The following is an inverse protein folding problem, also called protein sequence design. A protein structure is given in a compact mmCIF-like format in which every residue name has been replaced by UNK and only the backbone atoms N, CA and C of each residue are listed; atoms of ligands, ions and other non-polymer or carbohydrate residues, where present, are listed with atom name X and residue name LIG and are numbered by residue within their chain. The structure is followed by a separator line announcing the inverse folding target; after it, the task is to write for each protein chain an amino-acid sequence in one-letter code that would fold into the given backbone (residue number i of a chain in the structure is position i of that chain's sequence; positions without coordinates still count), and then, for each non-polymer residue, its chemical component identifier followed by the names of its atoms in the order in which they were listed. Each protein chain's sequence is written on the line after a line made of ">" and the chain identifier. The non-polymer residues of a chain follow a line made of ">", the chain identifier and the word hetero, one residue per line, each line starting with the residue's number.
data_IF_863781001144
#
_entry.id   IF_863781001144
#
_cell.length_a   1.000
_cell.length_b   1.000
_cell.length_c   1.000
_cell.angle_alpha   90.00
_cell.angle_beta   90.00
_cell.angle_gamma   90.00
#
_symmetry.space_group_name_H-M   'P 1'
#
loop_
_entity.id
_entity.type
_entity.pdbx_description
1 polymer ?
#
# COMPACT_ATOMS: atom_id res chain seq x y z
N UNK A 1 -4.79 13.66 12.51
CA UNK A 1 -5.04 13.13 10.70
C UNK A 1 -5.08 14.50 10.00
N UNK A 2 -3.65 14.39 9.42
CA UNK A 2 -4.18 16.05 8.20
C UNK A 2 -4.79 15.38 6.75
N UNK A 3 -4.99 16.30 6.19
CA UNK A 3 -6.08 16.88 5.02
C UNK A 3 -5.52 15.36 4.11
N UNK A 4 -4.15 15.48 4.00
CA UNK A 4 -3.62 14.40 3.50
C UNK A 4 -4.25 13.08 3.14
N UNK A 5 -4.11 12.55 4.37
CA UNK A 5 -4.03 11.60 4.92
C UNK A 5 -5.85 11.17 4.94
N UNK A 6 -6.87 12.17 5.04
CA UNK A 6 -8.15 11.78 5.27
C UNK A 6 -8.77 11.57 3.74
N UNK A 7 -7.83 12.19 2.73
CA UNK A 7 -8.15 12.05 1.33
C UNK A 7 -7.41 10.61 0.63
N UNK A 8 -7.08 10.39 1.21
CA UNK A 8 -5.87 9.21 1.30
C UNK A 8 -6.81 7.88 1.49
N UNK A 9 -7.18 7.83 2.85
CA UNK A 9 -8.51 7.24 3.36
C UNK A 9 -9.72 7.14 2.22
N UNK A 10 -10.04 8.08 1.77
CA UNK A 10 -11.40 8.20 1.39
C UNK A 10 -11.07 7.78 -0.23
N UNK A 11 -10.28 7.76 -0.61
CA UNK A 11 -9.58 6.92 -1.93
C UNK A 11 -9.71 5.58 -1.71
N UNK A 12 -8.73 5.27 -1.14
CA UNK A 12 -8.51 3.79 -0.86
C UNK A 12 -10.00 2.94 -0.30
N UNK A 13 -11.10 4.10 0.24
CA UNK A 13 -12.14 3.21 0.68
C UNK A 13 -13.43 3.57 -0.31
N UNK A 14 -13.28 4.56 -0.97
CA UNK A 14 -14.08 4.50 -2.47
C UNK A 14 -13.72 3.76 -3.33
N UNK A 15 -12.26 3.43 -3.40
CA UNK A 15 -11.46 2.69 -4.46
C UNK A 15 -12.16 0.94 -4.18
N UNK A 16 -11.84 0.56 -3.10
CA UNK A 16 -12.29 -0.64 -2.78
C UNK A 16 -13.87 -1.00 -2.81
N UNK A 17 -14.82 0.13 -2.35
CA UNK A 17 -16.37 0.08 -2.99
C UNK A 17 -16.25 0.01 -4.35
N UNK A 18 -15.68 0.56 -5.07
CA UNK A 18 -16.30 0.46 -6.52
C UNK A 18 -15.68 -0.61 -7.25
N UNK A 19 -14.57 -1.38 -6.88
CA UNK A 19 -14.05 -2.25 -7.14
C UNK A 19 -15.42 -3.62 -7.18
N UNK A 20 -15.66 -3.64 -5.80
CA UNK A 20 -16.43 -4.11 -5.46
C UNK A 20 -18.21 -4.30 -6.42
N UNK A 21 -18.56 -3.07 -6.37
CA UNK A 21 -19.89 -2.33 -7.37
C UNK A 21 -19.31 -2.74 -8.82
N UNK A 22 -18.24 -2.62 -9.03
CA UNK A 22 -17.62 -3.34 -10.35
C UNK A 22 -18.05 -5.11 -10.86
N UNK A 23 -18.29 -5.74 -9.57
CA UNK A 23 -18.56 -7.17 -9.74
C UNK A 23 -19.96 -7.17 -9.65
N UNK A 24 -20.52 -6.39 -9.23
CA UNK A 24 -22.36 -6.07 -9.50
C UNK A 24 -22.53 -6.22 -10.90
N UNK A 25 -21.91 -4.98 -11.34
CA UNK A 25 -21.76 -4.64 -12.74
C UNK A 25 -21.72 -5.63 -13.80
N UNK A 26 -20.56 -6.88 -13.57
CA UNK A 26 -20.75 -7.87 -14.09
C UNK A 26 -21.96 -8.94 -13.61
N UNK A 27 -21.95 -9.29 -12.41
CA UNK A 27 -22.73 -10.41 -12.08
C UNK A 27 -24.12 -9.66 -12.32
N UNK A 28 -24.81 -9.08 -12.74
CA UNK A 28 -26.26 -8.32 -13.10
C UNK A 28 -25.90 -8.34 -14.60
N UNK A 29 -25.16 -8.51 -15.43
CA UNK A 29 -24.73 -8.33 -17.46
C UNK A 29 -25.14 -6.86 -17.09
N UNK A 30 -24.75 -6.54 -16.39
CA UNK A 30 -25.29 -4.33 -16.63
C UNK A 30 -23.88 -3.73 -17.06
N UNK A 31 -22.64 -4.42 -17.56
CA UNK A 31 -21.83 -4.13 -18.08
C UNK A 31 -21.98 -3.32 -19.43
N UNK A 32 -22.74 -3.42 -20.36
CA UNK A 32 -23.06 -3.30 -21.79
C UNK A 32 -24.59 -2.26 -21.94
N UNK A 33 -25.02 -2.11 -20.51
CA UNK A 33 -26.45 -1.52 -20.11
C UNK A 33 -26.10 0.00 -20.82
N UNK A 34 -25.13 1.07 -20.71
CA UNK A 34 -24.63 2.02 -21.33
C UNK A 34 -24.06 1.82 -22.47
N UNK A 35 -24.32 1.73 -23.45
CA UNK A 35 -23.66 1.94 -24.71
C UNK A 35 -22.95 3.20 -25.08
N UNK A 36 -23.19 4.37 -24.40
CA UNK A 36 -22.32 5.34 -24.98
C UNK A 36 -21.34 5.70 -23.93
N UNK A 37 -20.19 6.66 -23.90
CA UNK A 37 -19.49 7.23 -23.10
C UNK A 37 -19.32 8.61 -23.59
N UNK A 38 -18.84 9.37 -22.72
CA UNK A 38 -19.06 9.16 -20.83
C UNK A 38 -20.57 9.03 -20.56
N UNK A 39 -21.38 9.57 -21.11
CA UNK A 39 -22.91 9.29 -20.92
C UNK A 39 -23.57 7.54 -21.04
N UNK A 40 -24.84 7.34 -20.83
CA UNK A 40 -25.48 6.41 -20.51
C UNK A 40 -26.39 6.20 -22.09
N UNK A 41 -26.49 7.15 -22.91
CA UNK A 41 -27.42 6.96 -24.22
C UNK A 41 -27.01 7.81 -24.73
N UNK A 42 -26.89 8.16 -26.27
CA UNK A 42 -26.80 9.36 -27.41
C UNK A 42 -28.00 10.38 -26.74
N UNK A 43 -26.81 11.94 -26.56
CA UNK A 43 -27.92 13.03 -26.13
C UNK A 43 -28.67 12.43 -24.50
N UNK A 44 -28.21 11.74 -23.90
CA UNK A 44 -28.20 11.43 -23.02
C UNK A 44 -27.73 11.06 -21.61
N UNK A 45 -27.75 11.76 -20.61
CA UNK A 45 -26.05 11.58 -19.44
C UNK A 45 -26.32 10.69 -18.65
N UNK A 46 -27.69 10.84 -18.55
CA UNK A 46 -28.45 10.16 -16.96
C UNK A 46 -29.62 9.12 -17.88
N UNK A 47 -29.31 7.83 -17.33
CA UNK A 47 -30.22 6.74 -17.30
C UNK A 47 -31.94 7.35 -16.87
N UNK A 48 -32.50 7.14 -17.80
CA UNK A 48 -34.05 7.23 -17.44
C UNK A 48 -34.65 5.91 -16.44
N UNK A 49 -36.12 5.98 -15.73
CA UNK A 49 -36.96 4.96 -14.66
C UNK A 49 -37.23 3.77 -15.67
N UNK A 50 -37.18 4.08 -17.44
CA UNK A 50 -37.61 3.43 -18.20
C UNK A 50 -36.52 2.18 -18.82
N UNK A 51 -35.21 2.96 -18.46
CA UNK A 51 -33.69 1.86 -19.34
C UNK A 51 -33.69 0.75 -18.39
N UNK A 52 -34.02 1.08 -16.97
CA UNK A 52 -34.63 -0.19 -16.02
C UNK A 52 -32.99 -0.58 -15.17
N UNK A 53 -32.69 -0.90 -13.96
CA UNK A 53 -31.98 -1.28 -13.51
C UNK A 53 -30.24 -1.38 -13.69
N UNK A 54 -30.20 -2.51 -14.79
CA UNK A 54 -28.97 -2.58 -15.39
C UNK A 54 -28.28 -1.19 -15.92
N UNK A 55 -28.76 -0.50 -16.78
CA UNK A 55 -28.32 1.05 -17.23
C UNK A 55 -27.75 1.85 -15.63
N UNK A 56 -29.06 2.02 -14.61
CA UNK A 56 -28.56 2.37 -13.49
C UNK A 56 -27.59 2.00 -12.33
N UNK A 57 -26.94 0.92 -12.68
CA UNK A 57 -26.06 0.13 -12.13
C UNK A 57 -24.64 0.32 -12.50
N UNK A 58 -24.47 0.43 -13.38
CA UNK A 58 -23.89 0.51 -14.71
C UNK A 58 -23.23 2.28 -14.51
N UNK A 59 -24.39 2.97 -14.65
CA UNK A 59 -24.30 4.60 -14.35
C UNK A 59 -23.72 5.25 -13.01
N UNK A 60 -24.27 4.16 -12.12
CA UNK A 60 -23.48 4.53 -10.63
C UNK A 60 -22.17 4.08 -10.54
N UNK A 61 -21.48 2.99 -11.25
CA UNK A 61 -20.42 2.65 -11.46
C UNK A 61 -19.29 3.55 -12.17
N UNK A 62 -20.00 4.01 -12.83
CA UNK A 62 -19.64 5.68 -13.65
C UNK A 62 -18.95 6.34 -12.91
N UNK A 63 -20.14 7.21 -12.11
CA UNK A 63 -20.43 8.61 -11.26
C UNK A 63 -19.60 8.14 -10.69
N UNK A 64 -19.13 7.00 -9.53
CA UNK A 64 -18.21 6.58 -8.41
C UNK A 64 -16.73 6.71 -9.15
N UNK A 65 -16.54 6.00 -10.06
CA UNK A 65 -15.20 6.32 -10.75
C UNK A 65 -14.61 7.96 -11.25
N UNK A 66 -15.74 8.88 -11.21
CA UNK A 66 -15.74 10.17 -11.93
C UNK A 66 -14.93 10.83 -10.20
N UNK A 67 -15.97 10.20 -8.80
CA UNK A 67 -15.69 10.35 -7.44
C UNK A 67 -14.33 10.12 -7.17
N UNK A 68 -13.87 8.95 -7.88
CA UNK A 68 -12.48 8.63 -7.31
C UNK A 68 -11.20 9.47 -8.07
N UNK A 69 -12.05 9.98 -9.15
CA UNK A 69 -11.09 11.21 -9.95
C UNK A 69 -11.03 12.35 -9.26
N UNK A 70 -11.88 12.65 -8.47
CA UNK A 70 -11.48 13.79 -7.99
C UNK A 70 -10.97 14.09 -6.61
N UNK A 71 -10.99 12.20 -6.05
CA UNK A 71 -10.64 12.12 -4.66
C UNK A 71 -9.03 12.39 -5.21
N UNK A 72 -8.58 11.45 -5.95
CA UNK A 72 -6.85 11.54 -6.10
C UNK A 72 -5.89 12.06 -7.07
N UNK A 73 -7.21 13.61 -7.94
CA UNK A 73 -6.28 14.49 -8.35
C UNK A 73 -6.53 15.51 -6.73
N UNK A 74 -7.22 15.28 -6.13
CA UNK A 74 -7.15 16.29 -4.77
C UNK A 74 -6.38 16.44 -4.04
N UNK A 75 -5.85 15.06 -3.76
CA UNK A 75 -4.92 13.90 -3.43
C UNK A 75 -3.26 14.35 -3.68
N UNK A 76 -3.43 14.30 -5.11
CA UNK A 76 -2.14 14.84 -5.54
C UNK A 76 -1.92 16.28 -5.49
N UNK A 77 -2.96 17.35 -5.55
CA UNK A 77 -2.87 18.26 -5.71
C UNK A 77 -2.52 18.99 -4.15
N UNK A 78 -2.98 18.33 -2.84
CA UNK A 78 -2.37 18.37 -1.58
C UNK A 78 -1.13 17.73 -1.32
N UNK A 79 -0.52 16.47 -2.29
CA UNK A 79 0.88 15.94 -2.37
C UNK A 79 1.94 17.17 -2.42
N UNK A 80 1.39 18.11 -4.06
CA UNK A 80 2.55 19.26 -4.49
C UNK A 80 2.49 20.36 -3.78
N UNK A 81 1.57 20.99 -3.24
CA UNK A 81 1.31 21.74 -2.17
C UNK A 81 2.27 21.23 -0.82
N UNK A 82 2.00 20.47 -0.21
CA UNK A 82 2.17 20.09 1.29
C UNK A 82 3.34 19.47 1.56
N UNK A 83 3.33 18.25 0.36
CA UNK A 83 4.32 17.88 0.40
C UNK A 83 5.76 17.49 -0.94
N UNK A 84 5.68 18.28 -1.67
CA UNK A 84 6.72 18.59 -2.55
C UNK A 84 7.61 18.29 -2.06
N UNK A 85 8.97 18.59 -1.46
CA UNK A 85 10.21 17.70 -0.67
C UNK A 85 9.88 16.27 -0.39
N UNK A 86 9.06 15.33 -0.63
CA UNK A 86 8.82 14.30 -0.29
C UNK A 86 8.57 13.54 -1.18
N UNK A 87 9.28 13.14 -2.26
CA UNK A 87 9.13 12.29 -3.48
C UNK A 87 8.81 11.18 -3.53
N UNK A 88 8.41 10.55 -2.28
CA UNK A 88 7.83 9.07 -1.89
C UNK A 88 6.82 9.30 -1.48
N UNK A 89 5.92 10.82 -1.22
CA UNK A 89 4.33 10.79 -1.18
C UNK A 89 4.06 11.76 -2.53
N UNK A 90 5.06 12.29 -3.24
CA UNK A 90 4.23 13.42 -4.23
C UNK A 90 4.20 12.67 -5.47
N UNK A 91 5.43 11.94 -5.45
CA UNK A 91 5.79 11.01 -7.10
C UNK A 91 4.49 9.94 -7.23
N UNK A 92 3.76 8.96 -5.89
CA UNK A 92 3.03 8.11 -6.27
C UNK A 92 1.64 8.71 -6.54
N UNK A 93 1.27 9.92 -5.73
CA UNK A 93 0.09 10.13 -5.87
C UNK A 93 0.44 11.07 -7.36
N UNK A 94 0.99 11.64 -8.31
CA UNK A 94 0.96 11.67 -9.66
C UNK A 94 0.60 10.41 -10.75
N UNK A 95 1.33 9.18 -10.00
CA UNK A 95 1.03 8.26 -10.79
C UNK A 95 -0.14 7.35 -10.86
N UNK A 96 -0.69 7.71 -9.27
CA UNK A 96 -2.44 7.05 -8.91
C UNK A 96 -3.27 8.09 -10.12
N UNK A 97 -2.77 9.73 -9.93
CA UNK A 97 -3.89 10.52 -11.18
C UNK A 97 -3.39 9.74 -12.70
N UNK A 98 -2.11 9.27 -13.15
CA UNK A 98 -2.19 8.80 -14.22
C UNK A 98 -3.21 8.01 -14.68
N UNK A 99 -2.98 6.58 -13.10
CA UNK A 99 -3.32 5.49 -13.39
C UNK A 99 -5.04 5.34 -13.24
N UNK A 100 -5.25 6.37 -12.64
CA UNK A 100 -7.05 6.49 -12.43
C UNK A 100 -7.25 7.18 -14.34
N UNK A 101 -6.73 8.01 -15.02
CA UNK A 101 -6.72 8.11 -16.43
C UNK A 101 -7.21 6.83 -17.33
N UNK A 102 -5.52 5.98 -16.78
CA UNK A 102 -5.63 4.75 -17.52
C UNK A 102 -7.14 3.70 -17.40
N UNK A 103 -8.02 3.53 -15.93
CA UNK A 103 -8.51 2.79 -15.43
C UNK A 103 -9.97 3.37 -16.39
N UNK A 104 -10.20 4.64 -16.48
CA UNK A 104 -11.20 5.21 -17.46
C UNK A 104 -11.17 4.85 -18.94
N UNK A 105 -10.22 5.05 -19.41
CA UNK A 105 -9.53 4.48 -20.86
C UNK A 105 -9.86 2.84 -21.13
N UNK A 106 -9.45 2.24 -19.83
CA UNK A 106 -9.79 0.60 -19.65
C UNK A 106 -11.60 0.40 -19.93
N UNK A 107 -11.92 1.07 -18.69
CA UNK A 107 -12.99 0.80 -18.76
C UNK A 107 -13.93 0.95 -19.96
N UNK A 108 -13.53 2.26 -20.71
CA UNK A 108 -14.16 2.55 -22.16
C UNK A 108 -14.21 1.46 -22.96
N UNK A 109 -12.66 0.89 -23.56
CA UNK A 109 -12.18 0.08 -24.20
C UNK A 109 -12.99 -1.36 -23.66
N UNK A 110 -13.13 -1.76 -22.27
CA UNK A 110 -14.32 -2.87 -21.93
C UNK A 110 -15.11 -2.99 -21.94
N UNK A 111 -16.20 -1.89 -22.53
CA UNK A 111 -17.52 -1.90 -23.12
C UNK A 111 -17.42 -1.67 -24.35
N UNK A 112 -17.02 -1.35 -24.95
CA UNK A 112 -16.21 -1.55 -26.37
C UNK A 112 -16.44 -3.05 -27.22
N UNK A 113 -15.32 -3.60 -26.18
CA UNK A 113 -15.13 -4.65 -26.55
C UNK A 113 -16.02 -6.09 -25.86
N UNK A 114 -17.04 -5.58 -25.67
CA UNK A 114 -18.51 -6.52 -25.38
C UNK A 114 -17.94 -7.39 -23.55
N UNK A 115 -17.28 -6.27 -22.73
CA UNK A 115 -16.53 -7.37 -21.66
C UNK A 115 -16.04 -8.36 -21.94
N UNK A 116 -15.09 -8.67 -22.85
CA UNK A 116 -14.38 -9.67 -23.01
C UNK A 116 -13.55 -10.08 -22.29
N UNK A 117 -12.98 -11.39 -21.87
CA UNK A 117 -12.70 -11.88 -20.57
C UNK A 117 -11.19 -11.15 -20.16
N UNK A 118 -10.34 -11.16 -21.42
CA UNK A 118 -8.70 -10.43 -21.13
C UNK A 118 -8.98 -8.54 -20.96
N UNK A 119 -10.13 -8.11 -21.81
CA UNK A 119 -10.55 -6.56 -21.13
C UNK A 119 -10.68 -6.27 -19.59
N UNK A 120 -11.99 -7.44 -18.85
CA UNK A 120 -12.10 -7.24 -17.98
C UNK A 120 -10.87 -7.39 -16.87
N UNK A 121 -9.76 -8.76 -17.55
CA UNK A 121 -8.91 -9.01 -16.51
C UNK A 121 -8.09 -7.63 -16.51
N UNK A 122 -7.58 -7.07 -17.25
CA UNK A 122 -6.66 -5.90 -17.47
C UNK A 122 -7.50 -4.76 -16.65
N UNK A 123 -8.93 -4.49 -16.55
CA UNK A 123 -8.86 -3.55 -16.22
C UNK A 123 -9.22 -3.89 -14.61
N UNK A 124 -9.27 -4.99 -14.13
CA UNK A 124 -9.31 -5.21 -12.32
C UNK A 124 -7.68 -5.38 -12.28
N UNK A 125 -6.96 -5.69 -13.06
CA UNK A 125 -5.27 -5.69 -12.50
C UNK A 125 -4.55 -4.15 -12.81
N UNK A 126 -5.25 -3.23 -13.22
CA UNK A 126 -4.76 -1.63 -13.51
C UNK A 126 -6.16 -1.33 -12.00
N UNK A 127 -6.85 -1.73 -11.42
CA UNK A 127 -7.69 -1.30 -10.42
C UNK A 127 -6.81 -1.94 -9.35
N UNK A 128 -6.76 -3.09 -9.13
CA UNK A 128 -5.38 -3.56 -7.93
C UNK A 128 -4.42 -2.84 -7.47
N UNK A 129 -3.76 -2.48 -9.32
CA UNK A 129 -2.37 -2.07 -8.74
C UNK A 129 -2.68 -0.76 -8.19
N UNK A 130 -3.75 0.32 -8.68
CA UNK A 130 -4.27 1.30 -7.89
C UNK A 130 -4.70 1.01 -6.32
N UNK A 131 -5.26 0.57 -6.40
CA UNK A 131 -5.86 -0.03 -4.97
C UNK A 131 -4.53 0.03 -4.11
N UNK A 132 -3.19 -0.84 -4.21
CA UNK A 132 -2.03 -0.74 -3.65
C UNK A 132 -1.22 0.13 -3.74
N UNK A 133 -1.38 0.72 -4.97
CA UNK A 133 -0.32 2.42 -4.73
C UNK A 133 -0.89 3.40 -3.84
N UNK A 134 -2.67 3.33 -3.36
CA UNK A 134 -3.35 4.01 -2.88
C UNK A 134 -2.93 3.90 -1.45
N UNK A 135 -2.84 2.47 -0.81
CA UNK A 135 -2.59 1.70 0.04
C UNK A 135 -1.07 2.25 0.73
N UNK A 136 -0.39 2.13 -0.41
CA UNK A 136 1.23 2.86 0.15
C UNK A 136 1.23 4.09 0.24
N UNK A 137 0.96 4.85 -0.43
CA UNK A 137 0.67 6.66 -0.53
C UNK A 137 0.35 6.22 1.12
N UNK A 138 -1.29 6.02 1.35
CA UNK A 138 -1.70 6.20 2.97
C UNK A 138 -0.61 5.69 3.87
N UNK A 139 -0.42 4.22 4.23
CA UNK A 139 1.04 3.75 4.89
C UNK A 139 2.13 4.82 5.20
N UNK A 140 2.37 5.14 3.43
CA UNK A 140 3.89 6.54 4.07
C UNK A 140 3.23 7.54 4.06
N UNK A 141 1.88 8.03 4.50
CA UNK A 141 1.86 9.59 5.10
C UNK A 141 1.99 9.80 6.41
N UNK A 142 1.84 8.24 7.19
CA UNK A 142 2.23 7.95 8.69
C UNK A 142 3.59 8.32 9.64
N UNK A 143 4.63 7.93 8.16
CA UNK A 143 6.00 8.17 8.44
C UNK A 143 6.63 9.41 8.26
N UNK A 144 8.01 9.79 8.78
CA UNK A 144 8.48 10.95 8.85
C UNK A 144 9.25 10.97 6.82
N UNK A 145 9.86 12.05 7.15
CA UNK A 145 10.31 12.18 5.55
C UNK A 145 11.51 11.75 5.25
N UNK A 146 12.47 11.57 6.20
CA UNK A 146 13.63 10.92 6.52
C UNK A 146 13.89 9.64 7.29
N UNK A 147 14.02 8.82 6.45
CA UNK A 147 14.34 7.13 7.52
C UNK A 147 15.72 6.80 7.31
N UNK A 148 16.05 6.64 8.54
CA UNK A 148 17.25 5.85 8.44
C UNK A 148 17.42 4.03 8.35
N UNK A 149 18.87 3.87 8.35
CA UNK A 149 19.38 2.68 8.54
C UNK A 149 18.58 1.45 7.58
N UNK A 150 19.08 0.46 7.43
CA UNK A 150 18.76 -1.10 7.33
C UNK A 150 17.80 -1.76 8.49
N UNK A 151 16.76 -1.49 9.00
CA UNK A 151 15.59 -2.13 9.81
C UNK A 151 15.95 -3.96 10.39
N UNK A 152 15.77 -4.10 11.25
CA UNK A 152 16.10 -5.79 12.08
C UNK A 152 15.09 -6.17 11.30
N UNK A 153 14.08 -6.07 10.75
CA UNK A 153 12.88 -6.91 9.78
C UNK A 153 12.81 -6.87 8.01
N UNK A 154 13.87 -6.56 7.59
CA UNK A 154 13.91 -6.67 6.23
C UNK A 154 13.40 -8.63 6.22
N UNK A 155 14.11 -9.59 6.61
CA UNK A 155 13.41 -10.73 6.04
C UNK A 155 11.79 -10.93 5.76
N UNK A 156 11.56 -10.38 7.09
CA UNK A 156 9.92 -10.26 7.44
C UNK A 156 9.31 -9.51 5.99
N UNK A 157 9.53 -8.30 5.68
CA UNK A 157 9.04 -7.58 5.05
C UNK A 157 9.26 -8.45 3.74
N UNK A 158 10.62 -8.97 2.79
CA UNK A 158 10.67 -9.60 1.51
C UNK A 158 9.32 -10.86 1.81
N UNK A 159 9.64 -11.76 2.58
CA UNK A 159 8.31 -12.41 2.99
C UNK A 159 6.78 -12.12 2.81
N UNK A 160 6.41 -11.20 3.45
CA UNK A 160 5.46 -10.10 3.18
C UNK A 160 5.34 -9.77 1.24
N UNK A 161 6.63 -9.19 0.82
CA UNK A 161 5.99 -8.83 0.01
C UNK A 161 6.04 -9.92 -0.69
N UNK A 162 6.51 -11.17 -1.10
CA UNK A 162 6.60 -12.42 -1.70
C UNK A 162 5.27 -12.86 -1.78
N UNK A 163 4.46 -13.14 -0.46
CA UNK A 163 3.37 -13.45 0.28
C UNK A 163 1.96 -12.45 -1.20
N UNK A 164 2.50 -10.98 -0.86
CA UNK A 164 1.49 -9.72 -1.53
C UNK A 164 1.70 -10.47 -2.88
N UNK A 165 2.50 -10.20 -3.49
CA UNK A 165 2.99 -11.02 -5.17
C UNK A 165 1.94 -12.29 -5.70
N UNK A 166 2.59 -13.31 -4.50
CA UNK A 166 1.49 -14.23 -5.11
C UNK A 166 -0.09 -14.16 -4.75
N UNK A 167 -0.60 -13.50 -4.20
CA UNK A 167 -2.03 -13.17 -3.07
C UNK A 167 -2.28 -12.33 -4.95
N UNK A 168 -1.64 -11.26 -5.24
CA UNK A 168 -1.84 -10.38 -6.58
C UNK A 168 -2.27 -10.82 -7.71
N UNK A 169 -1.51 -12.30 -8.18
CA UNK A 169 -1.05 -13.31 -9.00
C UNK A 169 -2.01 -14.02 -9.24
N UNK A 170 -2.71 -14.50 -7.76
CA UNK A 170 -3.81 -15.70 -7.73
C UNK A 170 -5.15 -14.70 -8.04
N UNK A 171 -5.48 -13.50 -7.32
CA UNK A 171 -6.30 -12.69 -8.16
C UNK A 171 -6.72 -12.27 -9.40
N UNK A 172 -5.67 -12.15 -9.71
CA UNK A 172 -5.78 -12.14 -11.87
C UNK A 172 -5.44 -13.60 -12.27
N UNK A 173 -5.13 -14.38 -12.15
CA UNK A 173 -5.28 -15.91 -12.02
C UNK A 173 -7.29 -16.28 -11.84
N UNK A 174 -7.59 -16.06 -10.91
CA UNK A 174 -9.42 -15.72 -10.40
C UNK A 174 -10.04 -15.17 -11.72
N UNK A 175 -9.52 -13.97 -11.97
CA UNK A 175 -10.21 -13.46 -12.97
C UNK A 175 -10.21 -14.47 -14.55
N UNK A 176 -9.34 -15.01 -14.61
CA UNK A 176 -8.57 -15.45 -16.23
C UNK A 176 -9.94 -16.70 -16.03
N UNK A 177 -9.90 -17.39 -14.75
CA UNK A 177 -10.69 -18.59 -15.02
C UNK A 177 -11.81 -18.03 -15.21
N UNK A 178 -12.67 -17.01 -14.59
CA UNK A 178 -13.99 -16.37 -14.98
C UNK A 178 -14.31 -16.19 -16.37
N UNK A 179 -12.73 -15.39 -17.08
CA UNK A 179 -12.85 -15.09 -18.39
C UNK A 179 -13.23 -16.08 -19.69
N UNK A 180 -12.33 -17.02 -19.52
CA UNK A 180 -12.09 -18.49 -19.63
C UNK A 180 -14.12 -19.65 -19.77
N UNK A 181 -14.57 -19.09 -19.12
CA UNK A 181 -15.71 -19.88 -18.23
C UNK A 181 -15.54 -21.43 -18.14
N UNK A 182 -15.04 -21.65 -17.33
CA UNK A 182 -14.44 -22.79 -16.62
C UNK A 182 -14.74 -22.93 -15.36
N UNK A 183 -15.33 -21.99 -14.81
CA UNK A 183 -15.70 -21.74 -13.66
C UNK A 183 -17.10 -23.26 -13.37
N UNK A 184 -18.16 -23.42 -14.26
CA UNK A 184 -18.70 -24.35 -14.50
C UNK A 184 -18.31 -25.53 -14.33
N UNK A 185 -17.43 -26.39 -14.64
CA UNK A 185 -16.56 -27.40 -14.96
C UNK A 185 -17.06 -28.56 -13.44
N UNK A 186 -16.91 -27.94 -12.05
CA UNK A 186 -17.39 -28.52 -10.92
C UNK A 186 -18.23 -28.31 -10.59
N UNK A 187 -19.23 -29.18 -10.01
CA UNK A 187 -20.50 -29.49 -9.34
C UNK A 187 -20.17 -29.10 -7.86
N UNK A 188 -19.10 -30.03 -7.36
CA UNK A 188 -18.63 -29.99 -5.76
C UNK A 188 -17.52 -28.98 -5.61
N UNK A 189 -17.54 -28.85 -3.81
CA UNK A 189 -16.43 -28.60 -3.70
C UNK A 189 -16.48 -29.32 -1.67
N UNK A 190 -15.15 -29.53 -1.60
CA UNK A 190 -13.55 -28.87 -1.81
C UNK A 190 -13.44 -30.11 -3.24
N UNK A 191 -14.35 -31.33 -3.24
CA UNK A 191 -13.64 -31.71 -4.10
C UNK A 191 -14.10 -31.58 -5.41
N UNK A 192 -13.74 -32.01 -6.97
CA UNK A 192 -13.59 -31.41 -8.48
C UNK A 192 -14.29 -32.94 -8.84
N UNK A 193 -15.74 -33.17 -8.74
CA UNK A 193 -16.67 -34.23 -9.61
C UNK A 193 -15.61 -35.32 -8.93
N UNK A 194 -15.85 -35.43 -7.39
CA UNK A 194 -15.71 -36.27 -6.75
C UNK A 194 -14.06 -36.91 -6.38
N UNK A 195 -12.72 -36.35 -6.84
CA UNK A 195 -11.86 -35.98 -6.98
C UNK A 195 -11.33 -35.25 -6.29
N UNK A 196 -9.84 -35.33 -5.78
CA UNK A 196 -8.97 -34.23 -5.50
C UNK A 196 -8.14 -34.02 -6.37
N UNK A 197 -7.83 -34.95 -7.34
CA UNK A 197 -6.68 -34.68 -8.32
C UNK A 197 -7.52 -35.31 -9.99
N UNK A 198 -8.37 -34.82 -10.32
CA UNK A 198 -9.21 -34.85 -11.61
C UNK A 198 -8.06 -34.83 -13.01
N UNK A 199 -8.18 -35.72 -13.92
CA UNK A 199 -7.14 -35.51 -14.64
C UNK A 199 -7.05 -33.71 -15.29
N UNK A 200 -6.11 -33.39 -15.83
CA UNK A 200 -6.09 -31.95 -16.83
C UNK A 200 -6.89 -32.38 -18.25
N UNK A 201 -7.74 -31.51 -17.96
CA UNK A 201 -8.24 -31.27 -19.74
C UNK A 201 -8.05 -29.53 -20.01
N UNK A 202 -8.44 -29.41 -21.16
CA UNK A 202 -8.48 -27.85 -22.13
C UNK A 202 -9.41 -27.81 -21.34
N UNK A 203 -10.59 -28.17 -20.79
CA UNK A 203 -11.97 -27.12 -20.32
C UNK A 203 -11.60 -27.12 -18.74
N UNK A 204 -11.04 -27.96 -18.29
CA UNK A 204 -10.96 -27.23 -16.49
C UNK A 204 -9.12 -27.20 -16.14
N UNK A 205 -8.43 -27.05 -16.94
CA UNK A 205 -6.92 -26.85 -16.09
C UNK A 205 -6.69 -25.96 -15.70
N UNK A 206 -7.67 -24.38 -15.91
CA UNK A 206 -7.58 -23.29 -15.42
C UNK A 206 -8.75 -23.15 -14.27
N UNK A 207 -9.57 -24.15 -14.12
CA UNK A 207 -10.17 -23.94 -12.42
C UNK A 207 -9.77 -24.82 -11.73
N UNK A 208 -8.86 -25.99 -12.41
CA UNK A 208 -8.09 -27.08 -11.21
C UNK A 208 -6.77 -26.73 -10.62
N UNK A 209 -6.03 -25.46 -11.02
CA UNK A 209 -5.07 -24.71 -11.12
C UNK A 209 -5.40 -23.90 -10.29
N UNK A 210 -6.39 -22.82 -10.32
CA UNK A 210 -6.42 -22.22 -9.62
C UNK A 210 -6.92 -22.31 -8.41
N UNK A 211 -7.40 -23.37 -7.64
CA UNK A 211 -7.76 -24.09 -6.59
C UNK A 211 -6.54 -24.54 -6.02
N UNK A 212 -5.22 -25.32 -6.43
CA UNK A 212 -4.25 -25.90 -6.17
C UNK A 212 -3.18 -24.77 -5.58
N UNK A 213 -3.69 -23.90 -6.54
CA UNK A 213 -2.52 -22.45 -6.61
C UNK A 213 -3.43 -21.60 -5.07
N UNK A 214 -4.74 -21.54 -5.13
CA UNK A 214 -5.34 -20.72 -3.84
C UNK A 214 -4.95 -21.28 -2.51
N UNK A 215 -4.85 -22.69 -2.65
CA UNK A 215 -4.22 -23.56 -1.36
C UNK A 215 -2.98 -22.95 -0.58
N UNK A 216 -1.43 -23.24 -1.53
CA UNK A 216 -0.11 -23.00 -1.88
C UNK A 216 0.10 -21.33 -1.15
N UNK A 217 -1.14 -20.49 -2.44
CA UNK A 217 -0.89 -19.12 -1.54
C UNK A 217 -1.42 -18.83 -0.05
N UNK A 218 -2.97 -19.21 0.08
CA UNK A 218 -3.33 -19.83 1.44
C UNK A 218 -2.51 -19.99 2.39
N UNK A 219 -1.74 -21.29 2.38
CA UNK A 219 -0.47 -21.59 2.96
C UNK A 219 0.95 -20.54 3.29
N UNK A 220 0.91 -19.78 2.15
CA UNK A 220 1.64 -18.64 2.76
C UNK A 220 1.47 -17.69 3.34
N UNK A 221 0.13 -17.05 2.88
CA UNK A 221 -0.39 -16.14 3.63
C UNK A 221 -0.79 -16.32 5.09
N UNK A 222 -0.82 -17.94 5.67
CA UNK A 222 -1.01 -18.41 7.34
C UNK A 222 0.34 -18.08 7.59
N UNK A 223 1.59 -18.86 7.02
CA UNK A 223 3.00 -18.41 7.56
C UNK A 223 3.18 -17.10 7.52
N UNK A 224 2.65 -16.34 6.95
CA UNK A 224 3.30 -14.88 6.94
C UNK A 224 2.26 -14.66 8.14
N UNK A 225 1.27 -14.99 8.58
CA UNK A 225 0.54 -14.58 9.72
C UNK A 225 1.40 -15.15 11.06
N UNK A 226 1.35 -16.57 11.03
CA UNK A 226 2.44 -17.05 11.70
C UNK A 226 3.13 -16.47 12.26
N UNK A 227 4.20 -16.32 11.29
CA UNK A 227 5.85 -15.00 11.36
C UNK A 227 5.38 -14.16 12.21
N UNK A 228 4.11 -13.14 12.17
CA UNK A 228 4.04 -11.83 12.45
C UNK A 228 3.55 -12.07 13.50
N UNK A 229 3.06 -13.33 13.95
CA UNK A 229 2.26 -13.49 15.90
C UNK A 229 3.72 -13.58 16.78
N UNK A 230 4.54 -14.45 16.18
CA UNK A 230 6.05 -14.44 16.50
C UNK A 230 6.87 -13.78 16.60
N UNK A 231 7.01 -12.70 15.77
CA UNK A 231 8.19 -11.88 15.96
C UNK A 231 8.05 -9.94 15.65
N UNK A 232 6.61 -10.01 15.27
CA UNK A 232 6.18 -8.62 15.29
C UNK A 232 5.29 -8.05 16.54
N UNK A 233 5.07 -9.28 17.50
CA UNK A 233 4.53 -8.26 18.41
C UNK A 233 4.40 -7.22 19.24
N UNK A 234 5.33 -6.22 18.88
CA UNK A 234 5.74 -5.09 19.88
C UNK A 234 5.02 -3.84 18.35
N UNK A 235 4.56 -4.44 17.33
CA UNK A 235 4.09 -3.53 16.14
C UNK A 235 2.90 -4.25 15.52
N UNK A 236 1.88 -3.68 16.49
CA UNK A 236 0.59 -3.81 16.29
C UNK A 236 0.20 -3.47 15.20
N UNK A 237 0.39 -2.53 14.40
CA UNK A 237 -0.39 -2.67 12.90
C UNK A 237 0.09 -3.46 12.15
N UNK A 238 1.56 -4.01 11.98
CA UNK A 238 2.10 -5.04 11.31
C UNK A 238 1.46 -6.29 11.53
N UNK A 239 0.82 -6.91 12.50
CA UNK A 239 0.33 -7.99 13.25
C UNK A 239 -0.86 -7.68 13.08
N UNK A 240 -1.71 -6.77 13.03
CA UNK A 240 -2.83 -6.26 12.85
C UNK A 240 -3.65 -6.64 11.61
N UNK A 241 -2.70 -6.03 10.27
CA UNK A 241 -2.65 -6.67 8.72
C UNK A 241 -2.07 -7.95 8.32
N UNK A 242 -1.33 -8.84 9.09
CA UNK A 242 -1.18 -9.97 8.61
C UNK A 242 -2.09 -10.81 9.20
N UNK A 243 -2.67 -10.63 10.64
CA UNK A 243 -3.66 -11.38 10.67
C UNK A 243 -4.81 -11.53 10.22
N UNK A 244 -5.26 -10.16 9.91
CA UNK A 244 -6.49 -9.64 9.14
C UNK A 244 -6.56 -10.29 7.81
N UNK A 245 -5.42 -10.23 6.99
CA UNK A 245 -4.81 -11.83 6.13
C UNK A 245 -5.00 -12.39 5.86
N UNK A 246 -4.46 -13.20 6.65
CA UNK A 246 -4.75 -14.71 7.84
C UNK A 246 -6.33 -15.03 7.86
N UNK A 247 -7.04 -14.38 8.57
CA UNK A 247 -7.80 -14.69 8.60
C UNK A 247 -9.03 -14.40 7.65
N UNK A 248 -9.02 -14.01 6.64
CA UNK A 248 -9.91 -13.51 5.48
C UNK A 248 -9.62 -14.28 4.73
N UNK A 249 -8.37 -15.00 4.15
CA UNK A 249 -7.76 -15.84 3.24
C UNK A 249 -8.79 -17.59 3.76
N UNK A 250 -8.71 -18.18 4.65
CA UNK A 250 -9.80 -19.10 4.92
C UNK A 250 -11.32 -18.80 4.29
N UNK A 251 -11.83 -17.75 5.15
CA UNK A 251 -12.60 -17.46 4.44
C UNK A 251 -13.13 -17.34 3.00
N UNK A 252 -12.29 -16.34 2.27
CA UNK A 252 -12.73 -16.42 1.14
C UNK A 252 -12.33 -17.73 0.47
N UNK A 253 -11.44 -18.63 0.56
CA UNK A 253 -11.27 -20.25 0.32
C UNK A 253 -13.17 -20.51 0.60
N UNK A 254 -13.94 -20.43 1.54
CA UNK A 254 -14.84 -21.15 2.20
C UNK A 254 -16.13 -20.37 1.06
N UNK A 255 -16.26 -19.12 1.06
CA UNK A 255 -17.07 -17.57 -0.60
C UNK A 255 -16.90 -18.54 -1.57
N UNK A 256 -15.19 -18.82 -2.06
CA UNK A 256 -15.04 -19.27 -3.07
C UNK A 256 -15.73 -21.07 -3.52
N UNK A 257 -16.01 -21.87 -2.64
CA UNK A 257 -16.58 -22.85 -2.43
C UNK A 257 -18.01 -22.23 -2.69
N UNK A 258 -18.42 -21.75 -1.88
CA UNK A 258 -20.16 -21.01 -2.43
C UNK A 258 -20.81 -21.19 -3.52
N UNK A 259 -19.59 -20.37 -4.35
CA UNK A 259 -19.58 -19.31 -5.53
C UNK A 259 -20.30 -20.82 -6.45
N UNK A 260 -19.29 -22.13 -6.40
CA UNK A 260 -19.82 -23.51 -7.09
C UNK A 260 -21.11 -23.62 -6.78
N UNK A 261 -21.16 -23.83 -5.23
CA UNK A 261 -22.14 -24.80 -4.69
C UNK A 261 -23.70 -23.91 -4.90
N UNK A 262 -23.61 -22.59 -5.40
CA UNK A 262 -24.69 -21.74 -5.40
C UNK A 262 -24.56 -21.09 -7.35
N UNK A 263 -24.29 -22.15 -7.83
CA UNK A 263 -24.21 -21.75 -10.05
C UNK A 263 -24.23 -20.20 -9.77
N UNK A 264 -22.50 -19.88 -9.18
CA UNK A 264 -21.99 -18.54 -9.43
C UNK A 264 -23.30 -17.48 -8.87
N UNK A 265 -23.44 -17.22 -7.77
CA UNK A 265 -24.87 -16.23 -7.56
C UNK A 265 -24.14 -15.01 -7.84
N UNK A 266 -24.90 -13.75 -8.22
CA UNK A 266 -24.46 -13.07 -8.10
C UNK A 266 -23.55 -12.08 -6.55
N UNK A 267 -24.25 -12.71 -5.63
CA UNK A 267 -24.24 -12.30 -3.86
C UNK A 267 -22.18 -13.14 -3.67
N UNK A 268 -22.44 -13.97 -4.11
CA UNK A 268 -20.80 -14.89 -3.74
C UNK A 268 -19.89 -14.70 -4.62
N UNK A 269 -20.17 -13.98 -6.23
CA UNK A 269 -19.37 -13.62 -6.98
C UNK A 269 -18.62 -12.32 -6.19
N UNK A 270 -19.25 -11.23 -5.69
CA UNK A 270 -19.28 -9.94 -5.13
C UNK A 270 -18.85 -10.33 -4.28
N UNK A 271 -19.06 -11.39 -3.05
CA UNK A 271 -18.37 -11.07 -1.79
C UNK A 271 -16.90 -11.54 -2.08
N UNK A 272 -16.79 -12.88 -3.02
CA UNK A 272 -15.61 -13.40 -3.40
C UNK A 272 -14.32 -12.36 -3.87
N UNK A 273 -14.97 -11.59 -4.58
CA UNK A 273 -13.78 -10.30 -5.20
C UNK A 273 -13.58 -9.47 -4.33
N UNK A 274 -14.57 -8.77 -3.17
CA UNK A 274 -14.44 -7.98 -2.31
C UNK A 274 -13.55 -8.09 -1.08
N UNK A 275 -13.67 -9.59 -0.65
CA UNK A 275 -12.56 -10.37 -0.04
C UNK A 275 -11.19 -10.43 -0.33
N UNK A 276 -11.21 -11.04 -1.79
CA UNK A 276 -10.24 -10.80 -1.81
C UNK A 276 -9.36 -9.40 -2.56
N UNK A 277 -10.20 -8.04 -2.38
CA UNK A 277 -9.17 -6.80 -2.61
C UNK A 277 -8.86 -6.56 -1.27
N UNK A 278 -9.86 -6.97 0.09
CA UNK A 278 -9.50 -6.80 1.35
C UNK A 278 -8.12 -7.35 1.60
N UNK A 279 -8.49 -8.74 1.17
CA UNK A 279 -6.33 -9.73 1.63
C UNK A 279 -5.73 -8.71 0.60
N UNK A 280 -5.66 -8.17 -0.57
CA UNK A 280 -4.92 -7.85 -1.17
C UNK A 280 -4.46 -6.33 -0.78
N UNK A 281 -5.27 -5.30 -0.25
CA UNK A 281 -4.75 -4.75 0.36
C UNK A 281 -4.30 -4.60 1.71
N UNK A 282 -5.26 -5.38 2.56
CA UNK A 282 -3.69 -5.73 3.87
C UNK A 282 -2.58 -6.01 3.70
N UNK A 283 -2.58 -6.97 2.76
CA UNK A 283 -1.07 -7.15 2.38
C UNK A 283 -0.64 -6.01 1.76
N UNK A 284 -0.71 -5.60 0.83
CA UNK A 284 0.01 -3.79 -0.03
C UNK A 284 0.42 -3.36 1.25
N UNK A 285 -0.30 -3.23 2.17
CA UNK A 285 -0.41 -2.54 3.12
C UNK A 285 0.82 -2.65 4.60
N UNK A 286 0.53 -4.16 4.45
CA UNK A 286 1.48 -4.76 5.66
C UNK A 286 3.22 -4.73 4.77
N UNK A 287 3.28 -4.34 3.17
CA UNK A 287 4.56 -4.48 2.81
C UNK A 287 5.00 -3.27 3.18
N UNK A 288 3.88 -2.16 3.03
CA UNK A 288 4.16 -0.86 3.12
C UNK A 288 4.98 -0.48 4.65
N UNK A 289 3.77 -0.71 5.67
CA UNK A 289 3.91 -0.55 6.79
C UNK A 289 5.27 -1.59 7.80
N UNK A 290 5.34 -2.76 7.38
CA UNK A 290 6.78 -3.60 7.58
C UNK A 290 7.82 -2.62 7.44
N UNK A 291 7.62 -2.38 5.98
CA UNK A 291 9.07 -1.89 5.13
C UNK A 291 9.30 -0.05 5.91
N UNK A 292 8.36 0.42 6.37
CA UNK A 292 8.81 1.98 7.07
C UNK A 292 9.35 1.74 8.51
N UNK A 293 7.88 0.91 9.38
CA UNK A 293 8.16 0.83 10.75
C UNK A 293 9.89 0.33 11.50
N UNK A 294 10.09 -0.71 10.25
CA UNK A 294 11.50 -0.96 10.73
C UNK A 294 12.43 -0.02 10.61
N UNK A 295 12.85 0.76 9.47
CA UNK A 295 13.26 1.88 9.87
C UNK A 295 13.24 3.25 10.83
N UNK A 296 12.47 3.40 11.27
CA UNK A 296 11.72 4.29 11.91
C UNK A 296 12.43 3.70 13.57
N UNK A 297 12.36 2.55 13.56
CA UNK A 297 12.74 1.96 15.05
C UNK A 297 14.40 1.43 15.06
N UNK A 298 14.69 1.92 14.27
CA UNK A 298 16.36 1.82 14.43
C UNK A 298 17.07 2.56 15.39
N UNK A 299 18.05 2.06 16.23
CA UNK A 299 18.80 2.98 17.00
C UNK A 299 19.62 3.89 16.70
N UNK A 300 19.81 5.49 17.03
CA UNK A 300 20.43 5.84 16.41
C UNK A 300 22.00 5.79 16.59
N UNK A 301 22.49 4.66 16.83
CA UNK A 301 24.13 4.45 17.08
C UNK A 301 24.09 4.01 15.91
N UNK A 302 23.18 3.09 14.52
CA UNK A 302 24.03 2.87 13.59
C UNK A 302 23.93 4.38 12.41
N UNK A 303 23.29 5.83 12.83
CA UNK A 303 24.18 6.48 11.63
C UNK A 303 25.27 7.37 12.58
N UNK A 304 25.66 6.77 13.20
CA UNK A 304 27.26 7.02 13.84
C UNK A 304 28.62 6.05 12.79
N UNK A 305 28.19 5.49 11.93
CA UNK A 305 28.92 4.40 11.21
C UNK A 305 28.89 5.16 9.80
N UNK A 306 28.05 6.23 8.98
CA UNK A 306 28.08 6.17 7.95
C UNK A 306 29.05 7.82 8.10
N UNK A 307 30.41 7.97 8.28
CA UNK A 307 31.22 9.40 8.08
C UNK A 307 30.61 10.73 8.80
N UNK A 308 30.06 10.85 9.60
CA UNK A 308 29.53 12.23 10.63
C UNK A 308 30.77 12.24 11.56
N UNK A 309 31.46 12.62 11.21
CA UNK A 309 32.60 13.11 12.05
C UNK A 309 31.48 13.82 13.37
N UNK A 310 31.60 12.95 14.59
CA UNK A 310 31.36 13.75 16.07
C UNK A 310 31.86 15.27 15.90
N UNK A 311 31.02 16.09 16.51
CA UNK A 311 31.24 17.33 16.93
C UNK A 311 32.29 16.63 17.90
N UNK A 312 33.73 17.80 17.65
CA UNK A 312 34.35 17.72 19.05
C UNK A 312 34.12 18.45 19.85
N UNK A 313 33.60 18.51 21.33
CA UNK A 313 33.20 18.97 21.88
C UNK A 313 34.17 19.63 22.84
N UNK A 314 34.78 20.66 22.61
CA UNK A 314 35.63 21.52 23.55
C UNK A 314 35.35 21.58 24.72
N UNK A 315 35.85 21.03 25.79
CA UNK A 315 35.69 21.29 27.11
C UNK A 315 36.64 21.88 27.61
N UNK A 316 36.14 23.51 27.98
CA UNK A 316 37.09 24.82 28.27
C UNK A 316 36.96 24.62 29.92
N UNK A 317 37.62 24.33 30.51
CA UNK A 317 37.80 24.23 31.87
C UNK A 317 38.36 25.93 32.59
N UNK A 318 37.35 26.90 33.07
CA UNK A 318 37.64 27.67 33.22
C UNK A 318 37.61 28.00 34.52
N UNK A 319 39.16 28.47 35.25
CA UNK A 319 39.59 28.28 36.44
C UNK A 319 39.15 30.11 37.01
N UNK A 320 38.37 30.25 37.73
CA UNK A 320 38.83 31.91 38.40
C UNK A 320 39.70 32.10 39.51
N UNK A 321 40.86 30.95 39.97
CA UNK A 321 41.74 31.39 40.62
C UNK A 321 43.45 31.80 39.86
N UNK A 322 42.95 32.39 38.97
CA UNK A 322 44.15 32.98 37.91
C UNK A 322 44.16 34.03 37.98
N UNK A 323 43.26 35.08 37.92
CA UNK A 323 43.53 36.19 38.17
C UNK A 323 44.10 37.25 39.02
N UNK A 324 45.01 36.69 39.25
CA UNK A 324 46.03 37.90 40.19
C UNK A 324 46.55 39.67 39.54
N UNK A 325 46.22 40.26 40.19
CA UNK A 325 46.22 41.25 39.68
C UNK A 325 48.11 42.12 39.20
N UNK A 326 48.02 41.72 38.59
CA UNK A 326 49.47 42.27 37.30
C UNK A 326 49.13 42.83 36.38
N UNK A 327 49.62 44.66 36.22
CA UNK A 327 49.40 45.23 35.87
C UNK A 327 50.56 44.92 34.33
N UNK A 328 49.95 43.79 33.38
CA UNK A 328 51.04 43.99 32.00
C UNK A 328 50.14 43.42 30.81
N UNK A 329 50.54 44.37 29.59
CA UNK A 329 49.61 44.47 28.62
C UNK A 329 50.53 43.53 27.84
N UNK A 330 50.01 42.31 28.01
CA UNK A 330 50.89 41.24 26.34
C UNK A 330 49.43 40.24 26.75
N UNK A 331 48.79 39.82 26.12
CA UNK A 331 47.26 39.18 25.90
C UNK A 331 48.20 37.58 25.21
N UNK A 332 48.62 37.09 26.17
CA UNK A 332 49.00 35.40 25.83
C UNK A 332 47.76 34.76 25.63
N UNK A 333 47.83 34.03 24.99
CA UNK A 333 46.23 33.40 24.70
C UNK A 333 46.50 31.76 25.02
N UNK A 334 45.51 31.38 25.61
CA UNK A 334 45.92 30.07 26.75
C UNK A 334 46.03 28.97 25.47
N UNK A 335 46.98 28.31 25.72
CA UNK A 335 47.09 26.92 25.42
C UNK A 335 46.44 25.39 25.44
N UNK A 336 45.33 25.30 24.46
CA UNK A 336 44.92 24.16 24.55
C UNK A 336 44.94 22.93 24.95
N UNK A 337 46.03 21.90 26.15
CA UNK A 337 46.19 20.84 26.11
C UNK A 337 44.67 19.52 25.68
N UNK A 338 44.98 19.00 24.91
CA UNK A 338 44.79 17.46 24.29
C UNK A 338 44.06 16.42 25.59
N UNK A 339 43.29 16.36 26.54
CA UNK A 339 43.60 15.35 27.30
C UNK A 339 42.54 14.52 26.86
N UNK A 340 42.97 12.97 27.24
CA UNK A 340 42.36 11.69 27.27
C UNK A 340 41.30 11.24 27.71
N UNK A 341 40.82 11.92 29.22
CA UNK A 341 39.84 11.12 29.73
C UNK A 341 38.76 11.92 29.79
N UNK A 342 37.46 12.17 29.25
CA UNK A 342 36.50 12.11 29.78
C UNK A 342 35.57 11.61 30.65
N UNK A 343 35.45 12.57 31.78
CA UNK A 343 34.04 12.55 32.55
C UNK A 343 33.21 13.36 33.32
N UNK A 344 31.65 12.55 32.41
CA UNK A 344 30.85 13.28 32.31
C UNK A 344 30.42 14.02 32.95
N UNK A 345 30.61 15.47 33.60
CA UNK A 345 29.23 16.31 34.06
C UNK A 345 29.14 17.49 33.58
N UNK A 346 27.66 17.85 33.43
CA UNK A 346 26.97 18.87 33.13
C UNK A 346 27.61 19.99 31.50
N UNK A 347 26.30 19.88 30.31
CA UNK A 347 26.62 20.99 29.16
C UNK A 347 25.73 22.10 29.71
N UNK A 348 26.39 23.12 29.49
CA UNK A 348 25.96 24.40 29.29
C UNK A 348 25.77 24.99 28.10
N UNK A 349 24.82 25.34 27.33
CA UNK A 349 24.62 26.16 26.11
C UNK A 349 25.60 27.40 25.59
N UNK A 350 26.49 27.45 24.96
CA UNK A 350 27.15 28.74 24.77
C UNK A 350 26.42 29.25 23.28
N UNK A 351 25.96 30.56 23.43
CA UNK A 351 25.22 31.14 22.55
C UNK A 351 26.36 31.67 21.66
N UNK A 352 26.19 31.64 20.12
CA UNK A 352 26.67 32.19 19.03
C UNK A 352 26.97 33.73 19.30
N UNK A 353 28.07 34.70 19.51
CA UNK A 353 27.89 35.59 19.65
C UNK A 353 28.67 36.50 20.43
N UNK A 354 29.62 35.73 21.19
CA UNK A 354 31.09 36.59 21.60
C UNK A 354 32.48 35.44 21.78
N UNK A 355 32.57 35.32 19.85
CA UNK A 355 34.44 35.34 19.60
C UNK A 355 34.39 36.60 18.32
N UNK A 356 35.15 37.67 18.47
CA UNK A 356 36.01 38.24 17.73
C UNK A 356 36.78 37.51 16.17
N UNK A 357 36.59 38.32 15.72
CA UNK A 357 37.38 37.08 14.39
C UNK A 357 39.08 37.47 14.11
N UNK A 358 39.89 37.80 15.30
CA UNK A 358 41.32 37.67 15.43
C UNK A 358 42.12 36.81 15.49
N UNK A 359 41.45 35.35 15.70
CA UNK A 359 42.59 34.12 16.16
C UNK A 359 42.70 33.07 15.28
N UNK A 360 43.46 33.32 14.34
CA UNK A 360 44.28 32.35 13.65
C UNK A 360 44.60 30.97 14.36
N UNK A 361 43.74 29.64 13.59
CA UNK A 361 44.80 28.68 14.14
C UNK A 361 45.63 28.17 13.47
N UNK A 362 46.64 28.11 13.98
CA UNK A 362 47.49 27.41 13.19
C UNK A 362 47.53 25.44 14.28
#
# INVERSE_FOLDING_TARGET
>A
MTRFQKLAIASVVTTLLLVTIGVVVRATGSGTACPTWPGCFEGQFLPSLSDGAQAWIEWVHRTIAVVIGFLVLGLAVVALRDHRDRASLFLPSLLAVGLVGFQAWLGKETVRLNNSGESVTAHLAAAMTLVGLLVFILARSFYPARIGGRGSSQRFTLLAAFAAATVFALLLFGSHVTATSQWYVFSDWPLMNGSLFPPLTDADSAHVLHRWVAIVVGLIVVVVAAVAWRTQRERPVVLGLALTAGLLFPIQAIVGGLQILTGLSGWTQTLHLALGALIWAAMAGLVAVSYYSARTTAPATELSGAGVKTPVTLNIQWNPDHYGSSSDQDADCPRVRKSEKVTARKTVPIRRGALTDDCHLT
#
